data_IF_446069883587
#
_entry.id   IF_446069883587
#
_cell.length_a   1.000
_cell.length_b   1.000
_cell.length_c   1.000
_cell.angle_alpha   90.00
_cell.angle_beta   90.00
_cell.angle_gamma   90.00
#
_symmetry.space_group_name_H-M   'P 1'
#
loop_
_entity.id
_entity.type
_entity.pdbx_description
1 polymer ?
#
# COMPACT_ATOMS: atom_id res chain seq x y z
N UNK A 1 -10.00 12.51 -20.04
CA UNK A 1 -8.78 13.01 -18.59
C UNK A 1 -7.95 13.29 -19.02
N UNK A 2 -6.92 14.70 -18.14
CA UNK A 2 -6.03 15.03 -18.62
C UNK A 2 -4.59 13.90 -17.26
N UNK A 3 -4.02 13.46 -18.34
CA UNK A 3 -3.16 11.99 -17.44
C UNK A 3 -1.81 13.51 -16.59
N UNK A 4 -1.93 12.79 -15.27
CA UNK A 4 -1.41 13.94 -14.35
C UNK A 4 0.28 13.21 -14.47
N UNK A 5 1.51 14.23 -14.17
CA UNK A 5 2.58 13.57 -14.17
C UNK A 5 2.77 14.83 -13.13
N UNK A 6 4.04 13.63 -12.50
CA UNK A 6 4.25 14.66 -10.98
C UNK A 6 6.25 14.45 -11.83
N UNK A 7 7.18 15.57 -11.01
CA UNK A 7 8.35 15.77 -11.19
C UNK A 7 9.22 14.56 -11.03
N UNK A 8 9.87 13.86 -11.17
CA UNK A 8 11.03 12.70 -10.48
C UNK A 8 11.19 12.95 -9.66
N UNK A 9 11.62 14.42 -8.80
CA UNK A 9 11.92 14.66 -7.71
C UNK A 9 11.28 14.92 -6.70
N UNK A 10 9.55 14.71 -7.02
CA UNK A 10 8.78 14.59 -5.82
C UNK A 10 8.56 13.24 -5.29
N UNK A 11 9.62 12.40 -5.54
CA UNK A 11 9.59 10.80 -5.21
C UNK A 11 11.14 10.88 -4.39
N UNK A 12 11.17 11.44 -3.23
CA UNK A 12 12.08 12.20 -2.00
C UNK A 12 11.20 11.74 -0.50
N UNK A 13 11.40 11.54 0.39
CA UNK A 13 10.19 11.17 2.16
C UNK A 13 10.88 12.58 2.12
N UNK A 14 11.53 14.07 1.93
CA UNK A 14 11.54 14.80 2.58
C UNK A 14 10.70 15.79 2.05
N UNK A 15 9.99 15.47 1.18
CA UNK A 15 9.29 16.50 0.27
C UNK A 15 7.93 15.70 0.59
N UNK A 16 7.74 14.78 1.37
CA UNK A 16 6.21 14.35 1.49
C UNK A 16 6.01 14.22 2.90
N UNK A 17 4.72 15.38 3.53
CA UNK A 17 4.55 15.12 5.35
C UNK A 17 4.25 13.97 5.46
N UNK A 18 4.32 13.60 6.97
CA UNK A 18 3.53 12.67 7.78
C UNK A 18 2.31 12.81 7.48
N UNK A 19 1.51 11.26 6.92
CA UNK A 19 0.25 11.20 7.16
C UNK A 19 -0.29 11.37 8.23
N UNK A 20 -1.37 12.47 8.62
CA UNK A 20 -2.26 12.07 9.74
C UNK A 20 -2.87 11.09 9.69
N UNK A 21 -3.56 9.91 10.78
CA UNK A 21 -4.02 9.08 11.29
C UNK A 21 -4.50 9.15 12.48
N UNK A 22 -5.52 9.00 13.11
CA UNK A 22 -6.36 9.41 14.09
C UNK A 22 -5.66 8.24 14.76
N UNK A 23 -4.81 8.16 16.23
CA UNK A 23 -5.16 7.31 16.93
C UNK A 23 -3.13 6.40 16.50
N UNK A 24 -2.56 6.78 16.25
CA UNK A 24 -1.44 6.10 15.03
C UNK A 24 -0.28 7.45 15.17
N UNK A 25 1.01 7.00 14.67
CA UNK A 25 2.29 7.65 15.32
C UNK A 25 2.93 6.95 13.86
N UNK A 26 3.63 7.74 13.19
CA UNK A 26 4.10 7.54 11.87
C UNK A 26 5.53 7.15 13.20
N UNK A 27 6.21 5.90 12.18
CA UNK A 27 7.85 5.90 12.91
C UNK A 27 8.80 6.24 11.64
N UNK A 28 7.99 5.86 10.86
CA UNK A 28 9.29 5.66 8.99
C UNK A 28 8.58 6.43 7.83
N UNK A 29 8.66 6.91 7.08
CA UNK A 29 8.55 7.42 5.76
C UNK A 29 9.93 6.90 4.56
N UNK A 30 9.47 6.18 3.71
CA UNK A 30 10.36 6.23 3.01
C UNK A 30 9.59 6.34 1.02
N UNK A 31 10.59 6.74 0.45
CA UNK A 31 10.22 7.43 -0.95
C UNK A 31 11.53 6.70 -2.01
N UNK A 32 11.27 5.76 -2.55
CA UNK A 32 12.22 5.41 -3.79
C UNK A 32 11.47 5.49 -5.09
N UNK A 33 12.18 5.73 -5.93
CA UNK A 33 12.17 6.26 -7.21
C UNK A 33 12.26 4.51 -8.34
N UNK A 34 11.82 3.88 -8.74
CA UNK A 34 11.54 2.61 -9.23
C UNK A 34 11.27 3.33 -11.30
N UNK A 35 12.25 2.90 -11.38
CA UNK A 35 12.52 3.33 -13.20
C UNK A 35 12.42 2.22 -13.97
N UNK A 36 11.37 2.69 -15.97
CA UNK A 36 11.55 1.32 -16.24
C UNK A 36 10.66 0.04 -15.99
N UNK A 37 9.99 -0.24 -15.19
CA UNK A 37 9.11 -1.16 -14.82
C UNK A 37 8.44 -2.15 -15.74
N UNK A 38 8.41 -2.92 -15.64
CA UNK A 38 7.96 -3.68 -17.05
C UNK A 38 7.25 -5.07 -16.39
N UNK A 39 6.29 -5.77 -16.01
CA UNK A 39 5.39 -6.69 -15.62
C UNK A 39 4.56 -7.69 -16.55
N UNK A 40 4.12 -8.41 -16.59
CA UNK A 40 3.05 -9.33 -17.20
C UNK A 40 1.86 -9.89 -15.82
N UNK A 41 0.42 -9.33 -16.08
CA UNK A 41 -0.21 -9.61 -14.78
C UNK A 41 -1.25 -9.87 -15.60
N UNK A 42 -1.56 -11.46 -14.99
CA UNK A 42 -2.45 -12.34 -15.34
C UNK A 42 -4.18 -11.73 -15.03
N UNK A 43 -5.41 -11.90 -15.60
CA UNK A 43 -6.40 -11.80 -15.08
C UNK A 43 -6.85 -13.11 -13.69
N UNK A 44 -5.73 -14.02 -13.79
CA UNK A 44 -6.38 -14.99 -12.76
C UNK A 44 -5.82 -14.66 -11.53
N UNK A 45 -4.88 -13.14 -11.48
CA UNK A 45 -4.35 -12.86 -9.73
C UNK A 45 -4.76 -11.49 -9.54
N UNK A 46 -5.00 -11.01 -10.74
CA UNK A 46 -5.62 -9.36 -11.23
C UNK A 46 -7.44 -9.69 -11.37
N UNK A 47 -8.08 -9.86 -9.93
CA UNK A 47 -9.22 -10.24 -9.85
C UNK A 47 -10.15 -9.11 -10.91
N UNK A 48 -11.40 -9.51 -11.65
CA UNK A 48 -12.07 -8.28 -12.01
C UNK A 48 -11.64 -7.49 -13.46
N UNK A 49 -10.03 -7.69 -13.61
CA UNK A 49 -9.20 -6.85 -14.61
C UNK A 49 -9.05 -8.13 -15.48
N UNK A 50 -8.88 -7.15 -16.96
CA UNK A 50 -8.29 -8.31 -18.07
C UNK A 50 -6.62 -8.40 -17.56
N UNK A 51 -6.13 -9.50 -18.21
CA UNK A 51 -4.96 -9.33 -18.24
C UNK A 51 -4.10 -8.68 -19.10
N UNK A 52 -2.68 -7.83 -17.85
CA UNK A 52 -1.94 -6.56 -19.16
C UNK A 52 -0.78 -6.67 -18.78
N UNK A 53 -0.11 -6.49 -20.23
CA UNK A 53 1.07 -6.41 -19.95
C UNK A 53 1.52 -4.63 -19.48
N UNK A 54 2.01 -4.51 -18.37
CA UNK A 54 3.10 -3.19 -18.13
C UNK A 54 4.20 -3.26 -18.88
N UNK A 55 4.55 -1.76 -19.18
CA UNK A 55 5.64 -1.45 -20.24
C UNK A 55 6.34 -0.22 -19.82
N UNK A 56 7.86 0.13 -19.18
CA UNK A 56 8.49 0.79 -19.13
C UNK A 56 7.67 1.97 -18.02
N UNK A 57 7.11 1.50 -17.21
CA UNK A 57 6.43 2.28 -16.08
C UNK A 57 7.73 2.73 -14.96
N UNK A 58 7.46 4.51 -14.93
CA UNK A 58 8.51 4.82 -14.15
C UNK A 58 7.31 5.01 -12.99
N UNK A 59 7.69 4.75 -11.39
CA UNK A 59 6.76 4.70 -9.94
C UNK A 59 7.50 5.61 -8.73
N UNK A 60 7.07 5.81 -8.12
CA UNK A 60 7.65 6.06 -6.62
C UNK A 60 7.12 5.16 -5.59
N UNK A 61 7.70 4.22 -5.02
CA UNK A 61 7.15 3.33 -4.11
C UNK A 61 7.40 4.27 -2.65
N UNK A 62 6.35 4.09 -2.26
CA UNK A 62 6.50 5.53 -0.92
C UNK A 62 6.16 4.38 0.32
N UNK A 63 6.61 4.11 1.36
CA UNK A 63 6.25 3.10 2.50
C UNK A 63 6.21 4.02 3.33
N UNK A 64 5.10 4.13 4.04
CA UNK A 64 4.95 4.76 5.29
C UNK A 64 4.72 3.23 6.53
N UNK A 65 5.84 3.23 7.86
CA UNK A 65 5.63 2.79 8.92
C UNK A 65 4.84 3.38 10.14
N UNK A 66 3.98 2.72 10.74
CA UNK A 66 3.50 3.63 11.58
C UNK A 66 2.67 2.66 13.02
N UNK A 67 2.49 3.15 13.80
CA UNK A 67 2.38 1.84 15.07
C UNK A 67 0.85 2.67 16.01
N UNK A 68 0.21 2.30 16.59
CA UNK A 68 -1.16 2.29 17.41
C UNK A 68 -0.24 2.46 19.25
N UNK A 69 0.25 3.88 19.68
CA UNK A 69 0.87 3.75 21.08
C UNK A 69 -0.30 2.76 22.20
N UNK A 70 0.50 1.79 22.76
CA UNK A 70 0.28 1.02 23.37
C UNK A 70 -0.57 -0.24 23.29
N UNK A 71 -0.19 -0.43 21.64
CA UNK A 71 -0.84 -1.63 20.87
C UNK A 71 0.34 -2.64 20.21
N UNK A 72 1.54 -2.00 20.53
CA UNK A 72 2.94 -2.94 20.26
C UNK A 72 3.07 -3.48 18.80
N UNK A 73 2.23 -2.91 17.58
CA UNK A 73 2.33 -3.10 16.26
C UNK A 73 3.40 -2.43 15.62
N UNK A 74 3.52 -2.68 14.49
CA UNK A 74 4.41 -1.78 13.43
C UNK A 74 3.90 -1.95 12.15
N UNK A 75 2.85 -1.48 11.85
CA UNK A 75 2.14 -1.81 10.40
C UNK A 75 2.95 -0.88 9.11
N UNK A 76 2.53 -1.26 8.09
CA UNK A 76 3.24 -0.51 7.02
C UNK A 76 2.02 -0.30 5.83
N UNK A 77 2.49 0.72 5.36
CA UNK A 77 1.43 1.04 3.70
C UNK A 77 2.46 1.05 2.97
N UNK A 78 2.26 0.51 1.62
CA UNK A 78 3.43 0.29 0.47
C UNK A 78 2.48 1.10 -0.48
N UNK A 79 2.79 2.22 -1.26
CA UNK A 79 1.80 2.70 -1.98
C UNK A 79 2.98 2.86 -3.47
N UNK A 80 2.44 2.49 -4.93
CA UNK A 80 2.79 3.24 -6.14
C UNK A 80 2.47 4.03 -6.53
N UNK A 81 3.07 5.03 -6.55
CA UNK A 81 2.34 6.42 -7.51
C UNK A 81 3.12 6.39 -8.92
N UNK A 82 2.73 6.19 -9.93
CA UNK A 82 2.98 6.70 -11.31
C UNK A 82 3.53 8.33 -11.72
N UNK A 83 4.58 8.22 -12.10
CA UNK A 83 5.37 9.35 -12.14
C UNK A 83 4.43 10.52 -13.20
N UNK A 84 4.12 9.16 -14.07
CA UNK A 84 3.51 9.89 -15.53
C UNK A 84 2.25 9.11 -15.65
N UNK A 85 1.12 9.69 -16.32
CA UNK A 85 -0.14 9.04 -16.91
C UNK A 85 -1.18 8.68 -15.73
N UNK A 86 -0.79 9.07 -14.32
CA UNK A 86 -1.62 8.99 -13.13
C UNK A 86 -3.60 9.55 -13.85
N UNK A 87 -3.78 8.14 -13.71
CA UNK A 87 -5.30 8.61 -13.89
C UNK A 87 -6.85 9.21 -13.05
N UNK A 88 -6.01 9.74 -11.77
CA UNK A 88 -6.93 10.57 -10.75
C UNK A 88 -7.45 9.55 -9.83
N UNK A 89 -7.06 8.15 -10.12
CA UNK A 89 -7.61 7.35 -8.91
C UNK A 89 -6.62 6.22 -8.31
N UNK A 90 -7.09 6.00 -7.43
CA UNK A 90 -6.25 5.07 -5.62
C UNK A 90 -7.13 3.72 -6.05
N UNK A 91 -6.54 2.29 -6.28
CA UNK A 91 -6.88 1.34 -6.44
C UNK A 91 -5.99 0.74 -5.23
N UNK A 92 -6.68 0.34 -3.68
CA UNK A 92 -6.17 -0.36 -2.63
C UNK A 92 -6.11 -1.70 -2.98
N UNK A 93 -5.23 -2.28 -2.57
CA UNK A 93 -5.33 -3.87 -2.61
C UNK A 93 -5.23 -4.42 -1.41
N UNK A 94 -5.69 -5.15 -0.98
CA UNK A 94 -6.20 -6.34 -0.21
C UNK A 94 -5.16 -7.57 -0.18
N UNK A 95 -5.25 -8.24 0.78
CA UNK A 95 -5.05 -9.79 1.43
C UNK A 95 -5.56 -11.20 0.31
N UNK A 96 -4.99 -12.13 1.04
CA UNK A 96 -5.69 -13.18 0.88
C UNK A 96 -5.58 -14.29 2.13
N UNK A 97 -6.70 -15.11 2.21
CA UNK A 97 -6.34 -15.82 3.90
C UNK A 97 -5.73 -15.28 4.87
N UNK A 98 -4.59 -15.29 5.61
CA UNK A 98 -4.36 -14.72 7.02
C UNK A 98 -3.52 -14.02 6.45
N UNK A 99 -2.65 -14.13 4.95
CA UNK A 99 -1.64 -12.79 4.89
C UNK A 99 -2.41 -11.24 4.23
N UNK A 100 -2.47 -10.03 5.05
CA UNK A 100 -3.28 -9.45 4.75
C UNK A 100 -2.50 -7.93 3.88
N UNK A 101 -2.14 -8.19 3.15
CA UNK A 101 -1.38 -7.99 2.01
C UNK A 101 0.42 -7.98 2.23
N UNK A 102 0.83 -6.95 1.34
CA UNK A 102 2.42 -7.17 0.74
C UNK A 102 3.20 -8.06 0.81
N UNK A 103 2.57 -9.09 -0.53
CA UNK A 103 2.48 -10.44 -0.92
C UNK A 103 2.90 -10.77 -2.05
N UNK A 104 3.21 -11.68 -2.54
CA UNK A 104 3.54 -11.77 -4.20
C UNK A 104 1.74 -11.31 -5.10
N UNK A 105 0.91 -12.07 -4.40
CA UNK A 105 -0.42 -11.77 -5.14
C UNK A 105 -0.77 -10.56 -4.88
N UNK A 106 -0.95 -9.78 -3.89
CA UNK A 106 -0.78 -8.05 -3.53
C UNK A 106 0.40 -7.41 -4.85
N UNK A 107 1.02 -7.57 -4.71
CA UNK A 107 2.47 -7.31 -5.66
C UNK A 107 1.55 -7.37 -7.08
N UNK A 108 1.28 -8.70 -7.93
CA UNK A 108 0.98 -8.85 -8.84
C UNK A 108 -0.26 -7.92 -9.37
N UNK A 109 -1.60 -8.04 -8.32
CA UNK A 109 -2.43 -6.45 -8.91
C UNK A 109 -2.26 -5.50 -8.44
N UNK A 110 -1.07 -4.93 -7.82
CA UNK A 110 -0.92 -3.65 -7.92
C UNK A 110 0.03 -3.70 -9.11
N UNK A 111 0.91 -4.35 -9.76
CA UNK A 111 1.49 -3.85 -11.15
C UNK A 111 0.55 -3.73 -12.00
N UNK A 112 -0.78 -4.44 -11.83
CA UNK A 112 -1.64 -4.62 -12.93
C UNK A 112 -2.33 -2.85 -12.95
N UNK A 113 -2.97 -2.86 -11.43
CA UNK A 113 -3.35 -1.56 -11.09
C UNK A 113 -2.38 -0.15 -11.97
N UNK A 114 -1.15 -0.04 -11.27
CA UNK A 114 0.13 0.80 -11.74
C UNK A 114 0.22 0.98 -13.70
N UNK A 115 -0.02 -0.16 -14.18
CA UNK A 115 -0.27 -0.39 -15.23
C UNK A 115 -1.29 0.23 -16.25
N UNK A 116 -2.52 0.44 -15.58
CA UNK A 116 -3.83 0.94 -16.02
C UNK A 116 -4.05 2.37 -15.75
N UNK A 117 -2.66 3.05 -14.79
CA UNK A 117 -2.51 4.49 -14.48
C UNK A 117 -3.30 4.59 -12.83
N UNK A 118 -3.56 3.73 -12.37
CA UNK A 118 -3.94 3.57 -10.84
C UNK A 118 -2.67 4.22 -9.99
N UNK A 119 -3.01 4.56 -8.80
CA UNK A 119 -1.89 4.60 -7.31
C UNK A 119 -2.35 3.26 -7.36
N UNK A 120 -1.44 2.23 -6.90
CA UNK A 120 -2.09 0.94 -6.38
C UNK A 120 -0.91 1.27 -4.64
N UNK A 121 -2.02 0.78 -3.50
CA UNK A 121 -1.84 0.79 -2.19
C UNK A 121 -1.65 -0.93 -2.06
N UNK A 122 -1.21 -0.97 -0.79
CA UNK A 122 -1.12 -2.39 0.37
C UNK A 122 -0.90 -2.00 1.47
N UNK A 123 -1.41 -2.88 2.77
CA UNK A 123 -0.80 -3.11 3.81
C UNK A 123 -0.44 -4.74 4.24
N UNK A 124 0.54 -4.28 5.52
CA UNK A 124 0.69 -5.86 6.17
C UNK A 124 0.45 -6.18 7.48
N UNK A 125 -0.41 -4.72 7.65
CA UNK A 125 -1.48 -5.05 8.71
C UNK A 125 -0.65 -5.21 9.94
N UNK A 126 1.06 -5.41 9.73
CA UNK A 126 1.94 -6.00 11.13
C UNK A 126 1.56 -7.15 11.12
N UNK A 127 1.08 -8.18 10.40
CA UNK A 127 0.78 -9.67 10.89
C UNK A 127 2.00 -10.41 9.78
N UNK A 128 3.04 -9.58 9.52
CA UNK A 128 4.54 -10.52 8.49
C UNK A 128 2.91 -11.52 7.36
N UNK A 129 4.18 -12.34 6.95
CA UNK A 129 3.38 -13.76 5.89
C UNK A 129 2.85 -14.69 6.09
N UNK A 130 2.73 -15.33 7.09
CA UNK A 130 2.29 -16.62 7.83
C UNK A 130 1.09 -16.95 6.48
N UNK A 131 0.81 -18.24 6.36
CA UNK A 131 -0.42 -18.25 5.43
C UNK A 131 -1.62 -19.31 6.96
N UNK A 132 -0.82 -19.27 8.19
CA UNK A 132 -1.73 -19.89 9.01
C UNK A 132 -1.94 -18.67 10.05
N UNK A 133 -2.76 -18.64 11.19
CA UNK A 133 -2.97 -17.28 11.98
C UNK A 133 -2.39 -17.45 13.07
N UNK A 134 -1.56 -18.72 13.44
CA UNK A 134 -1.13 -19.29 14.85
C UNK A 134 0.30 -18.07 15.39
N UNK A 135 1.13 -17.62 14.25
CA UNK A 135 2.16 -16.61 14.90
C UNK A 135 1.80 -15.09 15.21
N UNK A 136 0.54 -15.19 14.94
CA UNK A 136 0.46 -13.63 14.82
C UNK A 136 -1.11 -13.58 15.71
N UNK A 137 -2.17 -13.90 15.96
CA UNK A 137 -3.04 -14.00 16.07
C UNK A 137 -3.72 -14.38 17.47
N UNK A 138 -2.37 -14.94 18.49
CA UNK A 138 -2.87 -15.66 19.46
C UNK A 138 -1.44 -14.58 20.48
N UNK A 139 -2.08 -14.27 21.53
CA UNK A 139 -0.47 -13.89 22.81
C UNK A 139 -0.55 -14.93 23.36
N UNK A 140 -1.18 -15.71 24.01
CA UNK A 140 -0.94 -17.42 24.58
C UNK A 140 -1.96 -18.36 24.22
N UNK A 141 -2.34 -19.72 24.44
CA UNK A 141 -2.47 -20.73 24.02
C UNK A 141 -4.35 -20.13 24.83
N UNK A 142 -5.17 -20.10 23.35
CA UNK A 142 -6.62 -19.68 23.90
C UNK A 142 -7.16 -18.01 24.07
N UNK A 143 -5.76 -17.29 23.95
CA UNK A 143 -5.81 -15.56 24.55
C UNK A 143 -5.56 -15.07 23.12
N UNK A 144 -6.22 -14.46 22.24
CA UNK A 144 -6.74 -13.61 20.77
C UNK A 144 -5.82 -12.55 21.29
N UNK A 145 -5.17 -12.12 20.22
CA UNK A 145 -4.38 -10.71 20.14
C UNK A 145 -5.75 -9.99 19.76
N UNK A 146 -6.21 -9.46 20.20
CA UNK A 146 -7.11 -8.68 19.86
C UNK A 146 -7.42 -7.20 18.81
N UNK A 147 -5.46 -6.62 19.09
CA UNK A 147 -5.14 -5.93 18.10
C UNK A 147 -4.36 -5.98 16.69
N UNK A 148 -4.20 -7.40 16.79
CA UNK A 148 -3.62 -7.87 15.73
C UNK A 148 -5.09 -8.57 14.82
N UNK A 149 -5.56 -9.04 15.47
CA UNK A 149 -6.96 -9.27 14.52
C UNK A 149 -8.02 -7.97 14.24
N UNK A 150 -7.73 -7.02 15.39
CA UNK A 150 -8.56 -5.59 14.40
C UNK A 150 -7.58 -4.77 12.82
N UNK A 151 -6.68 -5.35 13.56
CA UNK A 151 -5.18 -4.70 12.12
C UNK A 151 -5.93 -5.53 10.69
N UNK A 152 -5.99 -7.02 10.76
CA UNK A 152 -6.41 -7.80 10.07
C UNK A 152 -7.60 -7.23 9.37
N UNK A 153 -8.91 -6.70 10.17
CA UNK A 153 -10.25 -7.11 10.33
C UNK A 153 -10.65 -5.54 9.39
N UNK A 154 -10.10 -4.63 9.88
CA UNK A 154 -10.88 -2.82 9.52
C UNK A 154 -9.69 -1.89 9.51
N UNK A 155 -8.92 -2.11 10.84
CA UNK A 155 -8.02 -1.24 11.66
C UNK A 155 -6.98 -0.51 10.19
N UNK A 156 -6.44 -1.40 9.68
CA UNK A 156 -4.95 -1.44 9.21
C UNK A 156 -5.82 -0.43 7.30
N UNK A 157 -6.72 -1.41 7.06
CA UNK A 157 -7.58 -0.97 5.89
C UNK A 157 -8.10 0.79 5.82
N UNK A 158 -8.39 0.85 6.83
CA UNK A 158 -8.97 2.33 7.11
C UNK A 158 -7.56 3.26 7.24
N UNK A 159 -6.42 3.05 7.85
CA UNK A 159 -5.27 3.87 8.19
C UNK A 159 -4.84 3.99 7.15
N UNK A 160 -4.69 3.02 5.65
CA UNK A 160 -4.08 2.77 4.93
C UNK A 160 -4.98 3.40 3.77
N UNK A 161 -5.99 3.69 3.97
CA UNK A 161 -6.95 4.25 3.28
C UNK A 161 -6.53 5.76 3.36
N UNK A 162 -6.50 6.27 4.50
CA UNK A 162 -5.82 7.74 4.66
C UNK A 162 -4.76 8.24 4.57
N UNK A 163 -3.93 7.07 4.83
CA UNK A 163 -2.26 7.44 4.56
C UNK A 163 -2.22 7.50 2.82
N UNK A 164 -2.46 6.58 2.29
CA UNK A 164 -2.30 6.69 0.59
C UNK A 164 -3.41 7.75 0.29
N UNK A 165 -4.32 8.27 0.70
CA UNK A 165 -4.81 9.94 0.10
C UNK A 165 -3.98 11.32 0.08
N UNK A 166 -3.70 11.37 1.53
CA UNK A 166 -2.62 12.16 2.37
C UNK A 166 -1.15 12.05 1.32
N UNK A 167 -0.34 11.11 1.02
CA UNK A 167 0.34 10.43 0.03
C UNK A 167 -0.13 10.94 -1.20
N UNK A 168 -1.43 10.90 -2.00
CA UNK A 168 -1.73 11.11 -3.27
C UNK A 168 -1.68 12.77 -3.60
N UNK A 169 -2.22 13.29 -2.37
CA UNK A 169 -2.38 14.60 -2.08
C UNK A 169 -1.01 15.56 -2.11
N UNK A 170 -0.20 14.71 -1.60
CA UNK A 170 1.26 15.76 -1.30
C UNK A 170 2.26 15.52 -2.81
N UNK A 171 2.13 14.31 -3.45
CA UNK A 171 2.55 13.66 -4.25
C UNK A 171 2.31 14.53 -5.59
N UNK A 172 1.01 14.51 -5.89
CA UNK A 172 0.20 15.25 -7.15
C UNK A 172 -0.06 16.69 -6.98
N UNK A 173 -0.52 17.17 -6.26
CA UNK A 173 -0.82 18.34 -5.39
C UNK A 173 -2.47 18.30 -5.25
N UNK A 174 -3.11 17.39 -5.65
CA UNK A 174 -4.71 17.34 -5.91
C UNK A 174 -5.16 15.79 -5.07
N UNK A 175 -6.30 15.65 -4.65
CA UNK A 175 -6.94 14.53 -4.27
C UNK A 175 -7.10 13.02 -5.48
N UNK A 176 -7.06 12.31 -5.21
CA UNK A 176 -8.02 10.83 -5.67
C UNK A 176 -9.06 11.34 -5.48
#
# INVERSE_FOLDING_TARGET
MHNITAPSSACDASFIPYPTVFGATILDLTATPVTNYTAEVSDQFYYNHPSISVRGVDYCNITVTYTHEGQNDSINVETWLPMKGWNGRLQSVGGGGYVAGRFPLSYMAMSGALGEGYVASTTDAGLGLSYVPDPWALNSPGNVDMYALQNLAAVSLNDQSLIAKDVINSFYGQPA
#
